data_IF_688532764392
#
_entry.id   IF_688532764392
#
_cell.length_a   1.000
_cell.length_b   1.000
_cell.length_c   1.000
_cell.angle_alpha   90.00
_cell.angle_beta   90.00
_cell.angle_gamma   90.00
#
_symmetry.space_group_name_H-M   'P 1'
#
loop_
_entity.id
_entity.type
_entity.pdbx_description
1 polymer ?
#
# COMPACT_ATOMS: atom_id res chain seq x y z
N UNK A 1 21.26 -11.98 -14.41
CA UNK A 1 22.34 -11.48 -13.37
C UNK A 1 21.68 -9.93 -13.36
N UNK A 2 21.91 -9.59 -12.05
CA UNK A 2 21.04 -7.86 -11.62
C UNK A 2 22.30 -6.94 -12.08
N UNK A 3 22.40 -6.18 -12.97
CA UNK A 3 23.12 -5.00 -12.89
C UNK A 3 23.72 -4.59 -11.45
N UNK A 4 24.94 -4.66 -10.84
CA UNK A 4 25.00 -4.01 -9.54
C UNK A 4 25.31 -2.34 -9.75
N UNK A 5 24.63 -2.11 -9.67
CA UNK A 5 24.93 -0.41 -9.06
C UNK A 5 26.53 0.39 -8.92
N UNK A 6 27.07 1.04 -9.76
CA UNK A 6 28.59 1.75 -9.19
C UNK A 6 28.06 2.25 -7.57
N UNK A 7 29.24 1.75 -6.56
CA UNK A 7 29.51 1.83 -5.36
C UNK A 7 30.85 3.00 -5.98
N UNK A 8 30.09 3.84 -4.71
CA UNK A 8 31.53 4.99 -4.23
C UNK A 8 31.64 5.48 -3.23
N UNK A 9 33.06 5.77 -2.39
CA UNK A 9 33.27 5.96 -1.40
C UNK A 9 32.19 6.35 -0.42
N UNK A 10 31.49 7.54 -0.57
CA UNK A 10 30.32 8.31 0.21
C UNK A 10 28.82 7.69 -0.02
N UNK A 11 28.84 6.06 -0.53
CA UNK A 11 27.79 5.56 -0.91
C UNK A 11 27.31 4.59 0.69
N UNK A 12 26.88 5.10 1.45
CA UNK A 12 26.32 4.35 2.42
C UNK A 12 24.88 4.17 2.17
N UNK A 13 24.89 2.65 2.08
CA UNK A 13 23.33 1.70 1.95
C UNK A 13 22.52 2.00 3.25
N UNK A 14 21.81 3.06 3.51
CA UNK A 14 21.13 3.34 4.38
C UNK A 14 19.43 3.30 3.85
N UNK A 15 18.82 2.54 3.76
CA UNK A 15 17.38 2.40 3.52
C UNK A 15 16.83 2.86 5.00
N UNK A 16 16.52 4.29 4.87
CA UNK A 16 15.86 4.53 6.57
C UNK A 16 14.38 4.78 6.32
N UNK A 17 13.81 3.93 5.08
CA UNK A 17 12.74 4.08 4.62
C UNK A 17 12.38 3.02 3.69
N UNK A 18 10.75 2.07 3.82
CA UNK A 18 10.71 1.56 2.78
C UNK A 18 9.63 1.81 1.50
N UNK A 19 10.34 2.01 0.50
CA UNK A 19 9.37 3.14 -0.24
C UNK A 19 8.32 2.17 -0.62
N UNK A 20 7.04 2.85 -0.51
CA UNK A 20 5.26 2.90 -0.74
C UNK A 20 4.84 3.75 -1.67
N UNK A 21 3.49 3.27 -2.46
CA UNK A 21 2.52 3.98 -2.57
C UNK A 21 1.72 3.91 -1.87
N UNK A 22 1.27 5.44 -1.29
CA UNK A 22 -0.40 5.30 -0.28
C UNK A 22 -1.23 5.92 -0.95
N UNK A 23 -2.12 5.63 -0.49
CA UNK A 23 -3.84 6.12 -0.55
C UNK A 23 -4.12 6.73 0.34
N UNK A 24 -4.10 7.90 0.32
CA UNK A 24 -4.26 9.38 0.67
C UNK A 24 -5.86 9.05 1.45
N UNK A 25 -7.09 8.79 0.11
CA UNK A 25 -8.28 8.93 0.56
C UNK A 25 -9.49 7.77 -0.64
N UNK A 26 -9.97 6.91 -0.07
CA UNK A 26 -10.90 6.10 -0.56
C UNK A 26 -12.16 6.12 0.12
N UNK A 27 -13.56 6.50 -0.96
CA UNK A 27 -14.77 6.56 -0.46
C UNK A 27 -15.63 6.14 -2.03
N UNK A 28 -16.06 5.25 -1.62
CA UNK A 28 -17.73 4.82 -2.13
C UNK A 28 -18.87 5.97 -1.61
N UNK A 29 -19.69 6.57 -2.92
CA UNK A 29 -21.24 6.92 -2.24
C UNK A 29 -21.51 5.71 -1.69
N UNK A 30 -22.94 6.80 -0.43
CA UNK A 30 -23.68 6.33 0.34
C UNK A 30 -24.27 5.09 -0.65
N UNK A 31 -24.79 5.33 -1.93
CA UNK A 31 -26.07 4.45 -2.28
C UNK A 31 -25.64 3.60 -3.21
N UNK A 32 -24.30 3.76 -3.10
CA UNK A 32 -23.40 2.59 -3.47
C UNK A 32 -22.70 1.45 -2.45
N UNK A 33 -22.74 2.12 -1.47
CA UNK A 33 -21.68 0.96 -0.05
C UNK A 33 -22.67 -0.47 -0.17
N UNK A 34 -21.92 -0.95 0.14
CA UNK A 34 -22.08 -2.69 0.27
C UNK A 34 -22.87 -3.47 -0.64
N UNK A 35 -22.59 -2.52 -1.83
CA UNK A 35 -22.66 -3.63 -3.17
C UNK A 35 -21.43 -4.23 -3.72
N UNK A 36 -20.57 -4.46 -3.13
CA UNK A 36 -18.67 -4.68 -3.66
C UNK A 36 -18.58 -3.60 -4.26
N UNK A 37 -19.09 -2.43 -4.93
CA UNK A 37 -17.96 -1.83 -5.75
C UNK A 37 -16.80 -1.25 -5.01
N UNK A 38 -16.82 -1.13 -3.60
CA UNK A 38 -15.35 -0.67 -2.90
C UNK A 38 -13.96 -1.91 -3.28
N UNK A 39 -14.60 -3.00 -2.79
CA UNK A 39 -13.71 -4.08 -3.22
C UNK A 39 -13.22 -4.54 -4.55
N UNK A 40 -14.14 -3.86 -5.41
CA UNK A 40 -13.70 -4.25 -7.16
C UNK A 40 -12.33 -3.23 -7.53
N UNK A 41 -13.37 -1.68 -6.84
CA UNK A 41 -12.08 -0.64 -6.99
C UNK A 41 -10.75 -0.59 -6.63
N UNK A 42 -10.65 -1.67 -5.69
CA UNK A 42 -10.02 -1.85 -4.92
C UNK A 42 -8.91 -2.81 -5.39
N UNK A 43 -9.60 -3.63 -5.58
CA UNK A 43 -8.95 -4.78 -7.03
C UNK A 43 -8.58 -4.53 -7.93
N UNK A 44 -8.96 -3.22 -8.61
CA UNK A 44 -8.57 -2.78 -9.66
C UNK A 44 -7.55 -1.78 -9.53
N UNK A 45 -7.26 -0.97 -8.47
CA UNK A 45 -6.25 -0.07 -7.92
C UNK A 45 -4.90 -1.05 -7.98
N UNK A 46 -5.22 -2.15 -6.78
CA UNK A 46 -3.88 -3.01 -6.90
C UNK A 46 -3.15 -3.50 -8.17
N UNK A 47 -4.05 -3.89 -9.10
CA UNK A 47 -3.63 -4.12 -10.60
C UNK A 47 -2.92 -3.26 -11.67
N UNK A 48 -4.17 -1.72 -11.23
CA UNK A 48 -3.17 -1.23 -11.81
C UNK A 48 -1.33 -0.66 -11.36
N UNK A 49 -1.79 -0.67 -9.81
CA UNK A 49 -0.49 -0.21 -9.09
C UNK A 49 0.64 -1.24 -9.63
N UNK A 50 -0.06 -2.32 -9.35
CA UNK A 50 1.31 -3.39 -10.52
C UNK A 50 1.73 -3.60 -11.66
N UNK A 51 0.57 -3.18 -12.43
CA UNK A 51 0.65 -3.41 -13.84
C UNK A 51 1.77 -2.36 -14.75
N UNK A 52 1.29 -0.90 -13.90
CA UNK A 52 1.50 0.24 -14.70
C UNK A 52 2.45 0.94 -14.34
N UNK A 53 2.60 0.89 -12.65
CA UNK A 53 3.02 1.82 -11.90
C UNK A 53 4.78 1.52 -11.44
N UNK A 54 4.72 -0.02 -11.06
CA UNK A 54 5.46 -0.88 -10.65
C UNK A 54 7.15 -1.34 -11.72
N UNK A 55 6.77 -1.38 -12.98
CA UNK A 55 7.56 -1.64 -13.63
C UNK A 55 8.06 -0.77 -13.84
N UNK A 56 7.92 0.79 -13.75
CA UNK A 56 8.90 2.14 -13.97
C UNK A 56 8.99 2.98 -12.46
N UNK A 57 8.73 2.28 -11.23
CA UNK A 57 8.78 3.14 -10.18
C UNK A 57 8.95 1.70 -9.03
N UNK A 58 10.34 1.78 -8.14
CA UNK A 58 10.55 0.98 -6.96
C UNK A 58 10.02 0.95 -5.58
N UNK A 59 8.66 0.41 -5.36
CA UNK A 59 7.96 0.24 -4.21
C UNK A 59 7.47 -1.37 -3.62
N UNK A 60 8.02 -0.98 -2.93
CA UNK A 60 7.40 -2.74 -1.60
C UNK A 60 6.24 -2.77 -1.41
N UNK A 61 5.90 -1.30 -0.75
CA UNK A 61 4.62 -1.82 0.05
C UNK A 61 3.04 -0.33 -0.76
N UNK A 62 1.88 -1.19 -0.23
CA UNK A 62 1.15 -0.12 -0.19
C UNK A 62 0.07 -0.02 0.56
N UNK A 63 -0.05 1.68 0.83
CA UNK A 63 0.15 2.33 2.24
C UNK A 63 -1.59 2.47 2.71
N UNK A 64 -1.94 2.82 3.87
CA UNK A 64 -3.38 3.61 4.15
C UNK A 64 -3.19 4.01 5.75
N UNK A 65 -3.42 4.63 5.78
CA UNK A 65 -3.68 5.02 7.18
C UNK A 65 -5.49 5.32 7.52
N UNK A 66 -5.79 3.85 8.39
CA UNK A 66 -7.35 3.78 7.83
C UNK A 66 -7.92 4.44 8.93
N UNK A 67 -9.59 5.03 9.01
CA UNK A 67 -9.87 5.11 9.77
C UNK A 67 -10.69 3.88 10.43
N UNK A 68 -10.83 3.73 12.13
CA UNK A 68 -10.99 2.49 12.60
C UNK A 68 -11.99 1.53 12.43
N UNK A 69 -13.28 2.54 11.47
CA UNK A 69 -14.29 1.55 10.69
C UNK A 69 -14.36 0.74 9.39
N UNK A 70 -13.16 1.41 9.20
CA UNK A 70 -12.74 0.76 7.40
C UNK A 70 -11.26 -0.06 7.78
N UNK A 71 -11.06 -0.31 8.78
CA UNK A 71 -9.61 -1.40 9.22
C UNK A 71 -10.17 -3.31 8.47
N UNK A 72 -11.10 -3.33 8.57
CA UNK A 72 -11.83 -4.70 8.32
C UNK A 72 -11.92 -4.55 6.99
N UNK A 73 -12.42 -3.56 5.96
CA UNK A 73 -12.30 -3.56 4.63
C UNK A 73 -10.67 -3.94 4.38
N UNK A 74 -10.24 -2.91 4.77
CA UNK A 74 -8.91 -3.25 4.15
C UNK A 74 -7.83 -4.31 4.36
N UNK A 75 -8.35 -4.87 6.03
CA UNK A 75 -7.82 -6.35 6.01
C UNK A 75 -8.34 -7.84 5.00
N UNK A 76 -9.48 -7.58 4.78
CA UNK A 76 -10.18 -8.29 3.70
C UNK A 76 -9.60 -7.76 2.16
N UNK A 77 -8.74 -7.07 2.10
CA UNK A 77 -8.29 -6.75 0.25
C UNK A 77 -6.39 -7.28 1.10
N UNK A 78 -6.24 -7.80 1.74
CA UNK A 78 -5.01 -8.26 2.17
C UNK A 78 -4.19 -7.19 3.02
N UNK A 79 -4.48 -6.21 3.40
CA UNK A 79 -3.75 -5.37 4.03
C UNK A 79 -3.49 -5.70 5.82
N UNK A 80 -2.28 -5.52 6.07
CA UNK A 80 -1.94 -5.83 7.59
C UNK A 80 -1.47 -4.47 8.35
N UNK A 81 -1.95 -4.31 9.74
CA UNK A 81 -2.15 -3.35 10.57
C UNK A 81 -0.20 -3.23 10.82
N UNK A 82 0.12 -1.87 10.56
CA UNK A 82 1.41 -1.60 10.60
C UNK A 82 1.76 -0.65 12.12
N UNK A 83 3.47 -1.20 12.49
CA UNK A 83 3.53 -0.11 13.70
C UNK A 83 2.34 -0.40 14.95
N UNK A 84 3.03 0.09 16.36
CA UNK A 84 2.29 0.53 17.18
C UNK A 84 1.26 1.56 17.30
N UNK A 85 0.31 1.54 17.45
CA UNK A 85 -0.93 2.50 17.48
C UNK A 85 -0.27 3.57 17.97
N UNK A 86 0.27 4.66 18.06
CA UNK A 86 0.80 5.98 18.29
C UNK A 86 -0.19 7.16 18.31
N UNK A 87 -0.98 6.63 17.04
CA UNK A 87 -1.93 7.40 16.79
C UNK A 87 -3.27 7.06 17.02
N UNK A 88 -4.36 7.70 18.04
CA UNK A 88 -5.62 7.48 18.61
C UNK A 88 -6.86 7.41 17.42
N UNK A 89 -6.55 7.80 16.18
CA UNK A 89 -7.70 8.20 15.56
C UNK A 89 -7.68 7.41 14.62
N UNK A 90 -6.30 7.16 13.54
CA UNK A 90 -6.26 6.25 12.70
C UNK A 90 -5.25 5.03 12.90
N UNK A 91 -5.86 4.29 11.74
CA UNK A 91 -4.54 3.04 11.92
C UNK A 91 -3.72 2.60 10.86
N UNK A 92 -2.30 2.53 10.82
CA UNK A 92 -1.78 2.54 9.22
C UNK A 92 -1.54 0.81 8.89
N UNK A 93 -2.07 0.52 7.66
CA UNK A 93 -2.05 -0.81 7.70
C UNK A 93 -1.42 -0.68 5.80
N UNK A 94 -0.42 -1.68 5.66
CA UNK A 94 0.21 -1.84 4.84
C UNK A 94 -0.50 -3.32 3.75
N UNK A 95 0.06 -3.07 2.64
CA UNK A 95 -0.14 -4.42 1.58
C UNK A 95 1.39 -4.49 1.01
N UNK A 96 1.78 -6.18 0.89
CA UNK A 96 2.79 -6.06 0.14
C UNK A 96 2.51 -6.53 -1.33
N UNK A 97 3.55 -6.02 -1.94
CA UNK A 97 3.18 -6.06 -3.35
C UNK A 97 3.77 -7.05 -4.26
N UNK A 98 4.18 -7.61 -3.54
CA UNK A 98 5.04 -8.68 -3.64
C UNK A 98 3.82 -10.11 -3.67
N UNK A 99 3.02 -9.97 -2.49
CA UNK A 99 2.58 -11.46 -2.08
C UNK A 99 0.90 -11.12 -3.09
N UNK A 100 0.25 -10.01 -3.63
CA UNK A 100 -0.74 -10.08 -4.20
C UNK A 100 -0.19 -10.91 -5.69
N UNK A 101 -0.74 -11.87 -5.56
CA UNK A 101 -0.51 -12.68 -7.00
C UNK A 101 -1.75 -12.26 -7.95
#
# INVERSE_FOLDING_TARGET
MAEKLPTHDHFIHRRDSIPAVQIHHFAVSKNYQAQGYGSQIMKMLIVFIKVTILPHMGASLLTVNSIKSAVEFYHKQGFDKTGNNRDTANTNMALILSDVT
#
